data_IF_897065257126
#
_entry.id   IF_897065257126
#
_cell.length_a   1.000
_cell.length_b   1.000
_cell.length_c   1.000
_cell.angle_alpha   90.00
_cell.angle_beta   90.00
_cell.angle_gamma   90.00
#
_symmetry.space_group_name_H-M   'P 1'
#
loop_
_entity.id
_entity.type
_entity.pdbx_description
1 polymer ?
#
# COMPACT_ATOMS: atom_id res chain seq x y z
N UNK A 1 -18.56 -15.49 7.09
CA UNK A 1 -17.61 -16.41 7.99
C UNK A 1 -17.83 -16.97 8.98
N UNK A 2 -17.27 -17.86 9.46
CA UNK A 2 -17.71 -18.82 10.68
C UNK A 2 -17.60 -17.89 11.92
N UNK A 3 -18.30 -18.03 13.13
CA UNK A 3 -17.71 -16.90 14.05
C UNK A 3 -16.92 -17.95 14.69
N UNK A 4 -16.03 -17.61 15.46
CA UNK A 4 -14.95 -18.34 15.92
C UNK A 4 -15.67 -18.15 17.89
N UNK A 5 -15.37 -16.30 18.15
CA UNK A 5 -15.41 -16.29 19.10
C UNK A 5 -15.34 -14.47 19.64
N UNK A 6 -14.96 -13.65 20.82
CA UNK A 6 -14.64 -12.01 21.23
C UNK A 6 -13.33 -12.22 21.87
N UNK A 7 -13.36 -11.13 21.25
CA UNK A 7 -11.76 -10.41 21.88
C UNK A 7 -11.72 -8.94 22.94
N UNK A 8 -11.32 -8.82 23.68
CA UNK A 8 -11.17 -7.75 24.32
C UNK A 8 -10.17 -6.38 23.31
N UNK A 9 -9.10 -6.70 22.93
CA UNK A 9 -8.21 -5.73 22.53
C UNK A 9 -8.59 -6.65 20.69
N UNK A 10 -8.77 -6.09 19.77
CA UNK A 10 -8.72 -6.04 18.70
C UNK A 10 -7.48 -5.44 17.96
N UNK A 11 -7.21 -4.51 18.66
CA UNK A 11 -6.14 -3.56 17.66
C UNK A 11 -4.87 -4.18 18.04
N UNK A 12 -4.31 -4.91 18.96
CA UNK A 12 -2.74 -5.87 19.39
C UNK A 12 -3.44 -7.31 18.13
N UNK A 13 -4.70 -8.00 18.64
CA UNK A 13 -4.37 -9.07 17.72
C UNK A 13 -4.15 -8.77 16.15
N UNK A 14 -4.75 -7.80 16.01
CA UNK A 14 -5.06 -7.20 14.43
C UNK A 14 -3.31 -6.59 14.17
N UNK A 15 -2.49 -6.03 14.95
CA UNK A 15 -1.08 -6.09 14.55
C UNK A 15 -0.05 -7.21 14.73
N UNK A 16 -0.63 -8.03 15.78
CA UNK A 16 0.28 -9.41 15.64
C UNK A 16 -0.20 -10.26 14.56
N UNK A 17 -1.11 -10.68 13.95
CA UNK A 17 -1.63 -11.35 12.82
C UNK A 17 -1.52 -10.65 11.39
N UNK A 18 -1.23 -9.14 11.31
CA UNK A 18 -0.49 -8.40 10.05
C UNK A 18 0.93 -8.71 10.49
N UNK A 19 1.68 -8.81 11.79
CA UNK A 19 3.30 -9.35 11.79
C UNK A 19 3.25 -10.69 11.40
N UNK A 20 2.75 -11.62 12.04
CA UNK A 20 2.76 -12.75 11.32
C UNK A 20 2.88 -13.07 9.78
N UNK A 21 1.82 -12.44 9.07
CA UNK A 21 1.83 -12.10 7.80
C UNK A 21 2.94 -12.06 7.27
N UNK A 22 3.60 -11.22 7.68
CA UNK A 22 5.02 -10.42 7.13
C UNK A 22 6.19 -11.33 7.05
N UNK A 23 5.90 -12.20 8.41
CA UNK A 23 7.49 -13.05 8.57
C UNK A 23 7.39 -14.62 8.32
N UNK A 24 5.93 -14.66 7.17
CA UNK A 24 5.58 -16.34 6.66
C UNK A 24 5.04 -16.80 7.51
N UNK A 25 4.78 -16.59 8.80
CA UNK A 25 4.18 -17.66 9.99
C UNK A 25 2.23 -17.51 9.02
N UNK A 26 2.18 -17.12 8.59
CA UNK A 26 0.97 -16.72 8.03
C UNK A 26 0.90 -16.50 6.58
N UNK A 27 0.55 -17.11 5.26
CA UNK A 27 0.18 -17.23 3.82
C UNK A 27 -0.22 -15.61 3.51
N UNK A 28 0.53 -14.85 2.95
CA UNK A 28 0.42 -13.94 2.52
C UNK A 28 -1.10 -13.26 2.02
N UNK A 29 -1.66 -14.45 1.43
CA UNK A 29 -2.87 -14.02 0.87
C UNK A 29 -4.12 -14.21 1.82
N UNK A 30 -3.77 -14.42 2.81
CA UNK A 30 -4.70 -14.39 4.08
C UNK A 30 -5.23 -12.77 4.39
N UNK A 31 -6.24 -12.22 4.69
CA UNK A 31 -6.87 -10.80 4.51
C UNK A 31 -7.19 -10.81 5.95
N UNK A 32 -7.09 -9.86 6.75
CA UNK A 32 -7.54 -9.35 7.92
C UNK A 32 -8.02 -8.33 7.86
N UNK A 33 -9.24 -7.90 8.11
CA UNK A 33 -10.04 -7.45 8.26
C UNK A 33 -10.90 -6.52 9.74
N UNK A 34 -10.34 -5.35 9.44
CA UNK A 34 -10.81 -4.89 10.86
C UNK A 34 -12.12 -3.81 10.78
N UNK A 35 -13.62 -4.27 11.08
CA UNK A 35 -14.47 -2.69 11.07
C UNK A 35 -14.19 -2.52 12.22
N UNK A 36 -14.07 -0.73 12.46
CA UNK A 36 -14.29 -0.19 13.74
C UNK A 36 -15.64 -0.19 13.90
N UNK A 37 -16.42 0.13 12.92
CA UNK A 37 -18.15 0.35 13.73
C UNK A 37 -18.76 0.00 13.76
N UNK A 38 -18.52 -1.53 13.03
CA UNK A 38 -19.33 -2.72 13.55
C UNK A 38 -18.41 -3.68 14.65
N UNK A 39 -17.24 -3.27 15.24
CA UNK A 39 -17.25 -3.85 15.95
C UNK A 39 -16.72 -5.08 16.01
N UNK A 40 -16.26 -5.72 14.46
CA UNK A 40 -16.22 -6.89 13.97
C UNK A 40 -14.42 -7.50 13.76
N UNK A 41 -14.13 -8.67 13.62
CA UNK A 41 -12.45 -8.64 12.96
C UNK A 41 -12.75 -10.42 12.37
N UNK A 42 -12.80 -9.93 11.08
CA UNK A 42 -12.79 -10.88 9.93
C UNK A 42 -11.11 -11.30 9.48
N UNK A 43 -11.28 -12.64 9.60
CA UNK A 43 -10.11 -13.35 8.50
C UNK A 43 -10.72 -14.19 8.03
N UNK A 44 -10.39 -14.17 6.46
CA UNK A 44 -10.60 -14.52 5.33
C UNK A 44 -9.28 -15.67 4.34
N UNK A 45 -9.26 -16.32 4.24
CA UNK A 45 -8.35 -17.97 3.75
C UNK A 45 -8.97 -18.39 2.90
N UNK A 46 -10.29 -18.18 2.24
CA UNK A 46 -10.65 -18.88 1.09
C UNK A 46 -9.66 -18.35 0.00
N UNK A 47 -10.08 -19.24 -1.12
CA UNK A 47 -9.18 -18.96 -2.36
C UNK A 47 -10.58 -18.28 -3.43
N UNK A 48 -9.78 -17.33 -4.67
CA UNK A 48 -10.23 -17.05 -5.22
C UNK A 48 -10.51 -15.50 -5.21
N UNK A 49 -10.04 -14.71 -4.25
CA UNK A 49 -9.66 -13.64 -3.76
C UNK A 49 -9.20 -12.98 -4.91
N UNK A 50 -9.27 -11.49 -5.39
CA UNK A 50 -7.92 -11.04 -6.04
C UNK A 50 -7.36 -10.46 -5.28
N UNK A 51 -6.25 -9.94 -5.33
CA UNK A 51 -4.79 -9.47 -4.31
C UNK A 51 -4.29 -8.38 -5.43
N UNK A 52 -3.98 -7.34 -4.30
CA UNK A 52 -3.40 -6.45 -5.15
C UNK A 52 -1.77 -5.70 -4.35
N UNK A 53 -0.89 -6.27 -4.81
CA UNK A 53 0.40 -5.84 -4.64
C UNK A 53 0.63 -4.53 -4.17
N UNK A 54 1.07 -3.98 -2.85
CA UNK A 54 1.28 -2.62 -2.84
C UNK A 54 2.35 -2.45 -1.85
N UNK A 55 3.13 -1.26 -1.98
CA UNK A 55 4.22 -1.19 -0.79
C UNK A 55 3.77 -0.36 0.58
N UNK A 56 4.50 -1.23 1.44
CA UNK A 56 3.89 -1.02 2.47
C UNK A 56 4.67 0.31 3.38
N UNK A 57 3.68 1.13 3.65
CA UNK A 57 4.27 3.30 4.39
C UNK A 57 4.74 2.39 5.93
N UNK A 58 5.65 2.85 6.66
CA UNK A 58 5.56 3.06 8.25
C UNK A 58 6.09 4.02 8.19
N UNK A 59 5.33 5.12 9.52
CA UNK A 59 5.70 6.17 9.95
C UNK A 59 6.28 7.44 8.61
N UNK A 60 5.21 7.30 7.79
CA UNK A 60 5.24 8.16 6.71
C UNK A 60 6.59 8.18 5.38
N UNK A 61 7.16 6.99 5.49
CA UNK A 61 7.85 6.18 5.33
C UNK A 61 7.60 5.02 3.80
N UNK A 62 8.20 4.50 2.69
CA UNK A 62 8.49 3.30 2.30
C UNK A 62 9.32 2.57 2.56
N UNK A 63 8.59 1.12 3.10
CA UNK A 63 9.82 0.48 3.29
C UNK A 63 10.35 0.12 2.30
N UNK A 64 10.12 0.13 1.26
CA UNK A 64 11.27 -0.09 -0.18
C UNK A 64 12.26 0.75 0.22
N UNK A 65 13.73 0.40 -0.34
CA UNK A 65 14.56 1.11 0.19
C UNK A 65 15.21 1.00 -1.46
N UNK A 66 16.54 1.77 -1.61
CA UNK A 66 17.15 2.06 -2.63
C UNK A 66 18.33 0.33 -2.54
N UNK A 67 18.48 0.06 -1.56
CA UNK A 67 19.45 -1.16 -0.91
C UNK A 67 18.41 -2.50 -2.05
N UNK A 68 17.18 -2.60 -1.52
CA UNK A 68 16.48 -3.82 -2.24
C UNK A 68 16.43 -3.57 -3.67
N UNK A 69 16.16 -2.46 -4.25
CA UNK A 69 16.02 -1.81 -5.64
C UNK A 69 17.68 -2.59 -6.35
N UNK A 70 18.55 -1.87 -5.78
CA UNK A 70 20.34 -2.57 -6.00
C UNK A 70 20.55 -4.31 -6.08
N UNK A 71 19.85 -5.06 -5.30
CA UNK A 71 19.51 -6.22 -5.07
C UNK A 71 19.16 -6.79 -6.78
N UNK A 72 17.76 -6.24 -6.75
CA UNK A 72 16.73 -6.71 -8.13
C UNK A 72 17.71 -5.96 -9.15
N UNK A 73 18.64 -5.38 -9.18
CA UNK A 73 19.01 -5.35 -10.41
C UNK A 73 20.16 -5.54 -10.89
N UNK A 74 21.28 -5.90 -9.64
CA UNK A 74 22.53 -6.73 -9.57
C UNK A 74 22.48 -7.79 -9.96
N UNK A 75 20.76 -8.04 -10.04
CA UNK A 75 20.91 -9.84 -10.09
C UNK A 75 21.59 -10.58 -9.01
N UNK A 76 21.66 -10.44 -8.03
CA UNK A 76 21.21 -10.91 -6.89
C UNK A 76 20.02 -11.96 -6.49
N UNK A 77 20.50 -12.78 -5.86
CA UNK A 77 19.01 -14.16 -5.62
C UNK A 77 18.71 -13.66 -5.06
N UNK A 78 17.20 -12.52 -5.38
CA UNK A 78 16.44 -11.57 -4.96
C UNK A 78 15.57 -11.11 -5.47
N UNK A 79 14.36 -11.73 -4.93
CA UNK A 79 13.28 -11.76 -6.04
C UNK A 79 12.17 -11.11 -5.55
N UNK A 80 10.98 -11.23 -6.24
CA UNK A 80 9.55 -10.69 -5.37
C UNK A 80 8.97 -11.17 -4.53
N UNK A 81 9.33 -13.03 -4.31
CA UNK A 81 9.07 -13.69 -3.08
C UNK A 81 10.08 -13.02 -1.81
N UNK A 82 11.10 -12.41 -2.08
CA UNK A 82 11.54 -11.77 -1.07
C UNK A 82 11.65 -10.36 -0.61
N UNK A 83 10.92 -9.69 -1.60
CA UNK A 83 10.00 -8.70 -0.98
C UNK A 83 8.90 -9.04 -0.41
N UNK A 84 8.04 -10.02 -0.92
CA UNK A 84 6.74 -10.28 -0.24
C UNK A 84 7.06 -10.47 2.03
N UNK A 85 8.49 -11.52 1.67
CA UNK A 85 9.01 -12.06 2.62
C UNK A 85 9.51 -10.94 3.90
N UNK A 86 9.91 -9.69 3.48
CA UNK A 86 10.52 -8.90 3.74
C UNK A 86 9.66 -8.34 4.13
N UNK A 87 8.87 -8.16 3.82
CA UNK A 87 7.30 -7.13 4.02
C UNK A 87 7.33 -5.73 3.74
N UNK A 88 8.21 -5.66 2.55
CA UNK A 88 7.91 -4.82 1.62
C UNK A 88 7.15 -4.28 0.82
N UNK A 89 6.61 -5.38 0.72
CA UNK A 89 4.83 -5.58 -0.60
C UNK A 89 3.82 -6.60 0.05
N UNK A 90 2.60 -5.91 0.48
CA UNK A 90 1.76 -6.65 1.09
C UNK A 90 0.71 -7.07 -0.17
N UNK A 91 0.38 -8.05 0.19
CA UNK A 91 -1.35 -8.06 -0.69
C UNK A 91 -2.27 -7.76 -0.17
N UNK A 92 -3.10 -6.96 -0.80
CA UNK A 92 -4.37 -6.93 -0.21
C UNK A 92 -5.01 -7.19 -1.15
N UNK A 93 -6.19 -7.70 -0.54
CA UNK A 93 -7.75 -7.99 -0.92
C UNK A 93 -8.69 -6.84 -1.05
N UNK A 94 -9.87 -6.75 -1.81
CA UNK A 94 -10.60 -5.54 -1.88
C UNK A 94 -11.58 -5.49 -0.61
N UNK A 95 -11.43 -6.25 0.28
CA UNK A 95 -12.14 -6.34 1.49
C UNK A 95 -10.84 -4.97 2.66
N UNK A 96 -9.80 -5.69 2.21
CA UNK A 96 -8.83 -4.92 3.19
C UNK A 96 -8.56 -3.50 2.84
N UNK A 97 -8.67 -3.37 1.37
CA UNK A 97 -8.39 -2.17 0.53
C UNK A 97 -9.79 -1.03 1.42
N UNK A 98 -10.96 -1.14 1.53
CA UNK A 98 -11.80 -0.67 2.39
C UNK A 98 -10.94 0.19 3.93
N UNK A 99 -10.16 -0.78 4.18
CA UNK A 99 -9.61 -0.02 5.68
C UNK A 99 -8.19 0.27 5.43
N UNK A 100 -7.68 0.62 4.32
CA UNK A 100 -6.44 1.58 4.45
C UNK A 100 -6.14 2.62 3.92
N UNK A 101 -5.27 3.55 3.86
CA UNK A 101 -5.06 4.64 3.40
C UNK A 101 -3.75 3.97 1.89
N UNK A 102 -4.22 4.19 1.16
CA UNK A 102 -2.92 4.04 -0.32
C UNK A 102 -2.79 5.72 -0.98
N UNK A 103 -1.40 5.98 -0.64
CA UNK A 103 -0.94 6.97 -1.66
C UNK A 103 -1.02 6.41 -3.41
N UNK A 104 -0.86 7.38 -4.26
CA UNK A 104 -0.38 6.77 -5.63
C UNK A 104 0.97 6.95 -6.41
N UNK A 105 1.26 8.34 -5.81
CA UNK A 105 2.95 8.45 -5.63
C UNK A 105 4.08 8.86 -4.48
N UNK A 106 5.07 8.02 -4.46
CA UNK A 106 6.25 8.56 -3.28
C UNK A 106 5.90 10.29 -2.94
N UNK A 107 5.58 11.07 -4.39
CA UNK A 107 6.02 12.20 -4.03
C UNK A 107 4.31 12.82 -2.86
N UNK A 108 3.81 12.09 -3.15
CA UNK A 108 2.57 12.89 -2.45
C UNK A 108 2.62 12.22 -0.88
N UNK A 109 3.52 11.18 -0.43
CA UNK A 109 3.92 10.61 0.63
C UNK A 109 4.81 11.89 1.59
N UNK A 110 5.98 12.50 0.45
CA UNK A 110 6.77 13.13 0.87
C UNK A 110 6.51 14.75 0.76
N UNK A 111 5.16 14.87 0.44
CA UNK A 111 4.32 16.61 0.53
C UNK A 111 4.00 16.63 1.91
N UNK A 112 3.33 15.14 2.14
CA UNK A 112 2.72 14.87 3.63
C UNK A 112 3.09 15.30 4.39
N UNK A 113 4.43 14.73 4.61
CA UNK A 113 5.30 14.91 5.90
C UNK A 113 5.98 16.04 6.35
N UNK A 114 6.29 16.83 4.55
CA UNK A 114 6.88 17.89 4.74
C UNK A 114 5.52 19.24 5.24
N UNK A 115 4.40 18.83 4.77
CA UNK A 115 3.11 19.76 5.40
C UNK A 115 2.79 19.29 6.75
N UNK A 116 3.26 18.07 7.47
CA UNK A 116 3.01 17.58 8.78
C UNK A 116 4.28 18.62 9.80
N UNK A 117 5.16 18.71 9.07
CA UNK A 117 6.39 19.26 10.25
C UNK A 117 6.22 21.01 9.61
N UNK A 118 5.50 21.13 8.53
CA UNK A 118 5.67 23.11 8.71
C UNK A 118 4.18 23.53 8.34
N UNK A 119 3.61 24.22 9.58
CA UNK A 119 2.64 24.72 9.61
C UNK A 119 2.59 26.02 9.14
N UNK A 120 3.81 26.17 8.22
CA UNK A 120 3.61 27.34 7.30
C UNK A 120 3.40 27.06 5.53
N UNK A 121 2.71 28.04 4.96
CA UNK A 121 3.04 27.72 3.54
C UNK A 121 3.96 27.90 3.15
N UNK A 122 4.83 27.06 2.76
CA UNK A 122 5.92 27.29 1.68
C UNK A 122 5.09 27.56 0.48
N UNK A 123 5.49 28.94 -0.16
CA UNK A 123 5.56 29.33 -1.64
C UNK A 123 6.15 28.02 -2.42
N UNK A 124 4.72 27.34 -2.82
CA UNK A 124 5.67 25.84 -3.78
C UNK A 124 5.88 26.87 -5.20
N UNK A 125 7.40 26.27 -5.57
CA UNK A 125 7.97 26.97 -6.89
C UNK A 125 7.16 27.06 -8.22
N UNK A 126 6.80 27.56 -8.78
CA UNK A 126 5.74 28.01 -10.40
C UNK A 126 5.76 26.36 -10.54
N UNK A 127 4.39 25.76 -10.30
CA UNK A 127 4.08 24.70 -10.75
C UNK A 127 4.36 24.42 -12.00
N UNK A 128 5.60 23.53 -13.15
CA UNK A 128 5.51 23.25 -14.39
C UNK A 128 4.01 23.40 -14.84
N UNK A 129 4.10 24.26 -16.23
CA UNK A 129 3.03 24.52 -16.60
C UNK A 129 2.61 22.98 -17.51
N UNK A 130 3.59 22.45 -17.96
CA UNK A 130 3.58 20.90 -18.74
C UNK A 130 2.94 19.99 -17.89
N UNK A 131 2.96 20.00 -16.60
CA UNK A 131 2.89 18.62 -15.78
C UNK A 131 1.52 18.57 -15.19
N UNK A 132 1.10 17.23 -14.79
CA UNK A 132 -0.26 16.98 -14.62
C UNK A 132 -0.79 17.91 -13.23
N UNK A 133 -1.91 18.06 -13.14
CA UNK A 133 -2.29 18.90 -12.18
C UNK A 133 -2.83 17.54 -10.54
N UNK A 134 -1.83 17.98 -9.82
CA UNK A 134 -2.47 16.83 -8.25
C UNK A 134 -3.17 17.40 -7.74
N UNK A 135 -3.55 16.48 -7.27
CA UNK A 135 -4.89 17.20 -6.26
C UNK A 135 -4.19 16.84 -4.72
N UNK A 136 -4.05 18.03 -3.83
CA UNK A 136 -3.21 18.56 -2.10
C UNK A 136 -3.81 17.61 -1.46
N UNK A 137 -3.69 16.27 -1.25
CA UNK A 137 -4.54 15.33 -0.12
C UNK A 137 -3.93 15.66 1.67
N UNK A 138 -4.63 16.00 2.43
CA UNK A 138 -3.87 16.24 3.39
C UNK A 138 -4.52 15.38 4.25
N UNK A 139 -3.55 14.17 4.38
CA UNK A 139 -3.68 13.14 5.12
C UNK A 139 -2.58 12.74 5.86
N UNK A 140 -2.12 12.43 7.12
CA UNK A 140 -1.13 12.38 7.96
C UNK A 140 -0.89 10.78 8.31
N UNK A 141 -1.65 9.95 7.70
CA UNK A 141 -1.48 8.92 7.87
C UNK A 141 -1.61 7.66 6.66
N UNK A 142 -0.81 7.63 5.73
CA UNK A 142 -0.41 6.73 4.85
C UNK A 142 -0.20 5.41 4.86
N UNK A 143 -1.24 4.14 4.66
CA UNK A 143 -0.65 2.89 5.63
C UNK A 143 0.39 2.20 3.92
N UNK A 144 0.16 2.53 2.75
CA UNK A 144 0.55 1.83 1.80
C UNK A 144 0.52 2.72 0.69
N UNK A 145 1.47 2.70 -0.71
CA UNK A 145 1.43 3.37 -1.82
C UNK A 145 1.49 2.23 -2.62
N UNK A 146 0.90 2.62 -4.04
CA UNK A 146 0.80 2.10 -4.51
C UNK A 146 2.25 1.81 -5.70
N UNK A 147 2.12 0.46 -6.70
CA UNK A 147 3.90 0.72 -7.00
C UNK A 147 3.49 1.54 -8.23
N UNK A 148 2.88 1.43 -9.15
CA UNK A 148 2.29 2.63 -10.16
C UNK A 148 0.66 2.51 -10.73
N UNK A 149 0.80 3.61 -10.66
CA UNK A 149 -0.95 4.41 -11.01
C UNK A 149 -0.93 3.25 -13.02
N UNK A 150 0.23 2.76 -13.57
CA UNK A 150 -0.69 2.27 -14.89
C UNK A 150 -0.80 0.95 -14.77
N UNK A 151 -0.65 0.61 -13.50
CA UNK A 151 -0.87 -1.24 -13.39
C UNK A 151 -2.48 -1.51 -12.98
N UNK A 152 -2.96 -0.31 -13.14
CA UNK A 152 -4.35 -0.48 -13.42
C UNK A 152 -4.89 -1.07 -14.49
N UNK A 153 -4.48 -1.17 -15.51
CA UNK A 153 -4.55 -1.50 -17.28
C UNK A 153 -4.72 -2.93 -17.12
N UNK A 154 -5.56 -3.38 -18.14
CA UNK A 154 -5.20 -4.40 -18.54
C UNK A 154 -4.39 -4.96 -19.43
N UNK A 155 -4.28 -6.05 -20.03
CA UNK A 155 -3.22 -6.50 -20.76
C UNK A 155 -3.41 -5.60 -22.47
N UNK A 156 -4.66 -5.57 -22.71
CA UNK A 156 -4.98 -5.12 -24.26
C UNK A 156 -5.04 -3.39 -23.94
N UNK A 157 -4.87 -3.12 -22.96
CA UNK A 157 -5.04 -1.28 -22.39
C UNK A 157 -3.88 -1.06 -22.45
N UNK A 158 -2.80 -1.95 -21.59
CA UNK A 158 -1.08 -1.49 -21.80
C UNK A 158 -0.11 -1.39 -22.63
N UNK A 159 -1.28 -1.83 -24.13
CA UNK A 159 -0.19 -2.00 -25.47
C UNK A 159 -0.61 -0.43 -26.10
N UNK A 160 -1.75 0.43 -25.68
CA UNK A 160 -2.16 1.96 -25.82
C UNK A 160 -0.67 2.79 -25.94
N UNK A 161 -0.03 3.28 -26.55
CA UNK A 161 0.31 4.48 -26.13
C UNK A 161 -0.20 6.16 -25.72
N UNK A 162 0.31 6.56 -25.08
CA UNK A 162 -0.61 7.51 -23.92
C UNK A 162 -1.55 6.94 -23.63
N UNK A 163 -2.59 6.10 -22.70
CA UNK A 163 -3.57 5.37 -22.61
C UNK A 163 -4.48 6.48 -21.93
N UNK A 164 -3.85 7.07 -21.06
CA UNK A 164 -4.39 8.26 -20.44
C UNK A 164 -4.81 10.26 -20.37
N UNK A 165 -3.86 10.00 -22.53
CA UNK A 165 -4.40 11.03 -22.90
C UNK A 165 -4.73 11.34 -24.34
N UNK A 166 -6.05 9.79 -24.08
CA UNK A 166 -6.70 9.15 -25.81
C UNK A 166 -8.33 9.60 -25.18
N UNK A 167 -8.84 10.18 -26.23
CA UNK A 167 -10.71 10.96 -25.71
C UNK A 167 -11.62 9.24 -25.40
#
# INVERSE_FOLDING_TARGET
GVWMGVHRDPAALVRTLKKLRRNEDLNPEVSVVRDIREKELRIYTDSGRVCRPLFVVTDGKLLIQKEHVMKITEKQDYAWSDLIHDGVIELLDAEEEETVMICMSPEDLEAARTQADTQYHTESAAPDPAQRVKTVIKTHAWSHCEIHPSMILGVCASIIPFPDHNQ
#
